data_IF_190707827052
#
_entry.id   IF_190707827052
#
_cell.length_a   1.000
_cell.length_b   1.000
_cell.length_c   1.000
_cell.angle_alpha   90.00
_cell.angle_beta   90.00
_cell.angle_gamma   90.00
#
_symmetry.space_group_name_H-M   'P 1'
#
loop_
_entity.id
_entity.type
_entity.pdbx_description
1 polymer ?
#
# COMPACT_ATOMS: atom_id res chain seq x y z
N UNK A 1 18.16 -11.24 -12.89
CA UNK A 1 17.77 -12.73 -14.00
C UNK A 1 18.37 -12.49 -15.13
N UNK A 2 18.97 -13.41 -15.82
CA UNK A 2 20.03 -14.08 -16.77
C UNK A 2 18.81 -14.07 -17.93
N UNK A 3 18.40 -12.85 -18.45
CA UNK A 3 17.41 -13.33 -19.84
C UNK A 3 16.04 -13.16 -19.56
N UNK A 4 14.84 -12.85 -20.24
CA UNK A 4 13.63 -13.01 -20.31
C UNK A 4 12.83 -11.93 -20.82
N UNK A 5 11.69 -11.89 -20.84
CA UNK A 5 10.77 -10.55 -21.33
C UNK A 5 9.33 -10.82 -20.45
N UNK A 6 9.15 -9.78 -19.38
CA UNK A 6 7.83 -9.89 -18.61
C UNK A 6 6.63 -9.25 -19.73
N UNK A 7 5.39 -9.88 -19.35
CA UNK A 7 4.47 -8.97 -20.02
C UNK A 7 3.50 -9.15 -19.25
N UNK A 8 2.73 -7.85 -18.98
CA UNK A 8 1.81 -7.37 -17.82
C UNK A 8 0.45 -6.61 -19.12
N UNK A 9 -0.75 -7.39 -18.59
CA UNK A 9 -1.67 -6.72 -19.23
C UNK A 9 -1.44 -6.23 -20.76
N UNK A 10 -0.79 -7.46 -21.74
CA UNK A 10 -0.67 -7.85 -22.90
C UNK A 10 0.42 -7.00 -23.46
N UNK A 11 1.75 -6.05 -22.30
CA UNK A 11 2.02 -5.26 -22.94
C UNK A 11 3.66 -5.87 -22.16
N UNK A 12 4.53 -5.29 -22.90
CA UNK A 12 5.87 -6.10 -22.89
C UNK A 12 6.48 -4.76 -21.74
N UNK A 13 7.07 -5.24 -20.25
CA UNK A 13 7.07 -4.12 -19.21
C UNK A 13 8.28 -3.44 -19.52
N UNK A 14 9.02 -3.34 -19.90
CA UNK A 14 10.53 -2.55 -20.88
C UNK A 14 9.72 -1.52 -21.44
N UNK A 15 10.03 -1.04 -21.40
CA UNK A 15 9.21 0.59 -21.77
C UNK A 15 7.62 1.01 -22.13
N UNK A 16 7.15 0.34 -20.94
CA UNK A 16 5.93 0.62 -20.55
C UNK A 16 5.82 0.68 -19.24
N UNK A 17 6.75 0.65 -18.59
CA UNK A 17 6.91 1.42 -16.66
C UNK A 17 5.59 1.66 -16.48
N UNK A 18 6.07 3.02 -17.17
CA UNK A 18 4.69 4.41 -16.45
C UNK A 18 3.60 3.72 -16.65
N UNK A 19 3.18 3.28 -17.65
CA UNK A 19 1.56 2.89 -18.21
C UNK A 19 1.35 1.73 -17.18
N UNK A 20 2.21 0.79 -16.78
CA UNK A 20 1.47 -0.96 -16.58
C UNK A 20 2.02 -0.87 -15.03
N UNK A 21 2.98 -0.10 -14.42
CA UNK A 21 3.37 -0.19 -13.38
C UNK A 21 2.04 0.59 -12.02
N UNK A 22 1.38 1.91 -12.57
CA UNK A 22 0.53 2.85 -11.63
C UNK A 22 -0.74 1.22 -11.60
N UNK A 23 -1.12 0.39 -11.94
CA UNK A 23 -2.08 -0.83 -11.73
C UNK A 23 -1.50 -1.55 -11.26
N UNK A 24 -0.37 -1.64 -10.76
CA UNK A 24 -0.16 -2.77 -9.86
C UNK A 24 -0.37 -2.32 -8.39
N UNK A 25 -0.50 -3.28 -7.88
CA UNK A 25 0.31 -2.87 -6.31
C UNK A 25 1.09 -4.02 -6.17
N UNK A 26 2.15 -3.81 -5.50
CA UNK A 26 2.97 -5.08 -5.01
C UNK A 26 3.73 -4.61 -3.23
N UNK A 27 3.71 -5.79 -3.03
CA UNK A 27 3.95 -5.88 -1.41
C UNK A 27 5.06 -6.46 -1.13
N UNK A 28 6.38 -6.20 -0.63
CA UNK A 28 7.63 -7.09 -0.70
C UNK A 28 7.23 -6.91 1.26
N UNK A 29 7.50 -8.05 1.96
CA UNK A 29 6.81 -8.34 3.14
C UNK A 29 6.61 -7.35 4.14
N UNK A 30 7.20 -6.24 4.34
CA UNK A 30 6.01 -5.36 5.11
C UNK A 30 6.74 -4.03 4.13
N UNK A 31 6.02 -3.04 3.52
CA UNK A 31 6.11 -1.41 3.10
C UNK A 31 6.94 -1.08 4.83
N UNK A 32 8.04 -0.03 4.30
CA UNK A 32 8.29 0.34 5.44
C UNK A 32 7.55 1.22 6.23
N UNK A 33 6.61 0.72 6.78
CA UNK A 33 5.69 1.57 7.89
C UNK A 33 6.63 1.54 8.82
N UNK A 34 6.78 3.16 9.35
CA UNK A 34 6.99 3.58 10.87
C UNK A 34 6.74 2.73 12.09
N UNK A 35 7.35 1.70 12.61
CA UNK A 35 6.66 1.44 13.71
C UNK A 35 5.96 2.22 15.00
N UNK A 36 7.03 3.47 14.72
CA UNK A 36 6.12 4.71 15.81
C UNK A 36 5.15 5.43 15.31
N UNK A 37 4.33 5.15 14.26
CA UNK A 37 3.55 5.70 13.53
C UNK A 37 1.99 4.73 14.17
N UNK A 38 1.40 5.65 14.13
CA UNK A 38 -0.52 4.55 13.67
C UNK A 38 -0.56 4.18 12.21
N UNK A 39 -1.35 3.26 12.24
CA UNK A 39 -1.75 2.55 11.08
C UNK A 39 -2.83 4.07 9.92
N UNK A 40 -3.44 5.16 10.71
CA UNK A 40 -3.96 5.97 9.90
C UNK A 40 -2.66 7.26 9.43
N UNK A 41 -1.59 7.30 10.26
CA UNK A 41 -0.75 7.88 9.74
C UNK A 41 0.33 7.30 9.00
N UNK A 42 0.74 6.29 8.82
CA UNK A 42 1.01 5.18 8.20
C UNK A 42 0.62 5.46 6.56
N UNK A 43 -0.66 4.86 6.68
CA UNK A 43 -1.13 5.54 4.97
C UNK A 43 -1.19 6.75 4.69
N UNK A 44 -1.41 7.69 5.91
CA UNK A 44 -1.56 8.90 5.15
C UNK A 44 -0.32 9.39 4.62
N UNK A 45 0.99 9.19 4.92
CA UNK A 45 2.15 9.06 4.63
C UNK A 45 1.91 8.67 2.86
N UNK A 46 1.88 7.69 2.58
CA UNK A 46 1.77 6.57 1.63
C UNK A 46 0.30 7.65 0.78
N UNK A 47 -0.52 7.66 0.94
CA UNK A 47 -1.12 8.76 0.42
C UNK A 47 -0.70 10.64 -0.36
N UNK A 48 0.10 10.82 0.75
CA UNK A 48 0.50 12.25 0.62
C UNK A 48 1.86 11.64 -0.90
N UNK A 49 2.33 10.88 -0.95
CA UNK A 49 3.30 10.46 -1.41
C UNK A 49 3.49 10.07 -3.44
N UNK A 50 1.76 9.42 -2.88
CA UNK A 50 0.86 9.15 -4.04
C UNK A 50 0.43 10.21 -4.91
N UNK A 51 0.41 11.52 -4.28
CA UNK A 51 -1.08 12.13 -4.62
C UNK A 51 -2.07 11.54 -4.89
N UNK A 52 -2.39 10.78 -3.71
CA UNK A 52 -3.84 10.53 -4.13
C UNK A 52 -5.03 11.76 -3.29
N UNK A 53 -6.22 12.06 -4.47
CA UNK A 53 -6.85 13.30 -4.40
C UNK A 53 -8.08 12.92 -3.50
N UNK A 54 -8.35 11.67 -3.04
CA UNK A 54 -9.43 11.88 -2.30
C UNK A 54 -8.98 11.65 -0.58
N UNK A 55 -9.51 12.89 0.18
CA UNK A 55 -9.41 12.51 1.30
C UNK A 55 -9.64 11.64 2.39
N UNK A 56 -10.32 11.11 1.81
CA UNK A 56 -11.13 9.35 2.63
C UNK A 56 -10.45 8.32 2.50
N UNK A 57 -9.66 8.51 1.38
CA UNK A 57 -9.23 6.92 0.95
C UNK A 57 -8.25 6.29 1.74
N UNK A 58 -7.75 6.97 3.17
CA UNK A 58 -7.28 6.45 4.09
C UNK A 58 -8.20 5.68 5.17
N UNK A 59 -9.32 6.11 5.24
CA UNK A 59 -10.43 6.05 6.54
C UNK A 59 -10.80 4.58 5.34
N UNK A 60 -11.40 4.94 4.28
CA UNK A 60 -11.90 4.02 3.21
C UNK A 60 -10.61 2.22 3.37
N UNK A 61 -9.94 2.31 3.11
CA UNK A 61 -8.89 1.52 3.30
C UNK A 61 -8.60 0.84 4.09
N UNK A 62 -9.16 1.56 5.66
CA UNK A 62 -8.75 1.00 6.58
C UNK A 62 -10.02 -0.12 6.83
N UNK A 63 -11.06 0.81 7.12
CA UNK A 63 -12.34 0.64 7.16
C UNK A 63 -12.60 -0.47 5.71
N UNK A 64 -12.04 -0.84 4.96
CA UNK A 64 -12.14 -2.19 4.11
C UNK A 64 -11.36 -3.52 4.05
N UNK A 65 -10.14 -2.98 5.04
CA UNK A 65 -9.33 -4.24 6.18
C UNK A 65 -10.04 -4.55 7.17
N UNK A 66 -10.65 -3.70 7.88
CA UNK A 66 -11.64 -4.01 9.02
C UNK A 66 -10.29 -3.44 10.18
N UNK A 67 -9.89 -2.50 9.64
CA UNK A 67 -8.93 -2.14 11.18
C UNK A 67 -9.58 -0.67 11.36
N UNK A 68 -9.25 0.10 12.80
CA UNK A 68 -9.82 0.99 13.01
C UNK A 68 -8.93 2.24 12.49
N UNK A 69 -10.10 3.15 12.61
CA UNK A 69 -9.64 4.74 11.67
C UNK A 69 -9.20 5.56 13.13
N UNK A 70 -8.27 6.12 13.20
CA UNK A 70 -7.26 7.43 14.53
C UNK A 70 -7.62 6.55 15.87
N UNK A 71 -7.23 5.00 15.64
CA UNK A 71 -6.54 4.29 16.97
C UNK A 71 -5.27 5.00 17.51
N UNK A 72 -5.22 4.82 18.35
CA UNK A 72 -3.57 5.11 18.81
C UNK A 72 -2.58 4.01 19.12
N UNK A 73 -3.38 2.54 19.01
CA UNK A 73 -2.56 1.51 18.63
C UNK A 73 -1.09 1.71 17.41
N UNK A 74 0.11 1.96 18.29
CA UNK A 74 1.26 1.98 17.02
C UNK A 74 1.19 0.70 16.21
N UNK A 75 1.98 1.03 15.17
CA UNK A 75 2.49 -0.24 13.93
C UNK A 75 2.89 -1.43 14.66
N UNK A 76 4.29 -1.06 15.46
CA UNK A 76 4.62 -1.83 16.21
C UNK A 76 4.14 -2.94 17.24
N UNK A 77 3.20 -2.46 17.72
CA UNK A 77 1.96 -3.92 18.25
C UNK A 77 1.11 -4.15 17.78
N UNK A 78 1.35 -4.27 16.39
CA UNK A 78 0.07 -4.83 15.77
C UNK A 78 1.11 -6.44 15.52
N UNK A 79 -0.30 -7.30 15.90
CA UNK A 79 -0.26 -8.59 15.12
C UNK A 79 0.50 -8.75 13.92
N UNK A 80 1.07 -10.00 13.87
CA UNK A 80 1.51 -10.23 12.12
C UNK A 80 -0.12 -9.93 11.23
N UNK A 81 -1.30 -10.55 11.89
CA UNK A 81 -2.38 -10.36 10.89
C UNK A 81 -2.76 -9.17 10.50
N UNK A 82 -2.63 -8.01 11.45
CA UNK A 82 -3.14 -6.54 11.68
C UNK A 82 -1.92 -5.81 10.40
N UNK A 83 -0.58 -6.14 10.91
CA UNK A 83 0.36 -5.73 9.88
C UNK A 83 0.26 -6.06 8.65
N UNK A 84 -0.07 -7.63 8.12
CA UNK A 84 -0.74 -7.96 6.72
C UNK A 84 -1.93 -7.31 6.19
N UNK A 85 -2.87 -7.29 7.01
CA UNK A 85 -4.11 -6.38 6.84
C UNK A 85 -3.83 -5.15 6.26
N UNK A 86 -2.72 -4.14 7.33
CA UNK A 86 -2.26 -2.65 6.51
C UNK A 86 -1.39 -2.49 5.98
N UNK A 87 -0.89 -3.71 5.17
CA UNK A 87 0.06 -3.88 3.89
C UNK A 87 -1.29 -3.95 2.98
N UNK A 88 -2.41 -4.87 2.73
CA UNK A 88 -3.18 -4.99 1.61
C UNK A 88 -3.97 -3.49 1.42
N UNK A 89 -4.24 -2.56 2.89
CA UNK A 89 -4.98 -1.02 2.75
C UNK A 89 -4.03 -0.60 1.81
N UNK A 90 -2.69 -0.30 2.26
CA UNK A 90 -1.76 0.07 1.34
C UNK A 90 -1.60 -0.14 -0.27
N UNK A 91 -2.15 -1.26 -0.48
CA UNK A 91 -2.06 -2.01 -1.40
C UNK A 91 -3.21 -1.23 -3.08
N UNK A 92 -4.55 -1.59 -2.03
CA UNK A 92 -5.76 -0.50 -2.60
C UNK A 92 -6.36 0.36 -2.69
N UNK A 93 -5.34 1.38 -1.93
CA UNK A 93 -5.58 2.64 -1.77
C UNK A 93 -4.94 3.39 -2.99
N UNK A 94 -5.85 3.87 -3.52
CA UNK A 94 -5.46 4.65 -4.90
C UNK A 94 -6.12 6.22 -5.23
#
# INVERSE_FOLDING_TARGET
PAGGEVILFGKPLRGNERKVLPRIGSLIEAPGFYPNLTASENLGIFAAMRGVPNRHAVRDALDFVGLPWQDKKLFSQYSVGMKQRLAIALAVMH
#
